data_IF_130338626869
#
_entry.id   IF_130338626869
#
_cell.length_a   1.000
_cell.length_b   1.000
_cell.length_c   1.000
_cell.angle_alpha   90.00
_cell.angle_beta   90.00
_cell.angle_gamma   90.00
#
_symmetry.space_group_name_H-M   'P 1'
#
loop_
_entity.id
_entity.type
_entity.pdbx_description
1 polymer ?
#
# COMPACT_ATOMS: atom_id res chain seq x y z
N UNK A 1 -3.12 -23.80 5.59
CA UNK A 1 -2.93 -22.73 5.15
C UNK A 1 -4.79 -21.70 5.40
N UNK A 2 -4.75 -20.26 5.95
CA UNK A 2 -6.23 -20.24 5.82
C UNK A 2 -6.05 -18.91 4.26
N UNK A 3 -7.57 -18.91 3.96
CA UNK A 3 -7.32 -17.56 3.46
C UNK A 3 -8.87 -17.19 3.28
N UNK A 4 -8.76 -15.85 3.12
CA UNK A 4 -9.70 -15.10 3.36
C UNK A 4 -10.52 -14.88 2.09
N UNK A 5 -11.32 -14.79 2.05
CA UNK A 5 -12.21 -14.51 0.45
C UNK A 5 -13.34 -13.39 0.76
N UNK A 6 -13.30 -12.19 -0.11
CA UNK A 6 -14.28 -11.11 0.10
C UNK A 6 -14.52 -10.75 -1.31
N UNK A 7 -15.91 -9.97 -1.32
CA UNK A 7 -16.40 -9.56 -2.69
C UNK A 7 -16.00 -8.84 -2.26
N UNK A 8 -16.18 -7.31 -3.40
CA UNK A 8 -15.93 -6.46 -3.69
C UNK A 8 -16.30 -5.31 -4.98
N UNK A 9 -16.95 -4.28 -5.26
CA UNK A 9 -17.79 -4.00 -6.70
C UNK A 9 -17.36 -5.10 -7.59
N UNK A 10 -18.15 -6.35 -7.23
CA UNK A 10 -18.26 -7.66 -8.27
C UNK A 10 -16.77 -8.43 -8.02
N UNK A 11 -15.91 -8.37 -7.20
CA UNK A 11 -14.73 -8.96 -7.45
C UNK A 11 -14.78 -9.80 -6.14
N UNK A 12 -13.93 -11.18 -6.15
CA UNK A 12 -13.91 -11.92 -5.17
C UNK A 12 -12.24 -12.17 -4.84
N UNK A 13 -11.87 -11.45 -4.14
CA UNK A 13 -10.79 -10.87 -3.54
C UNK A 13 -10.16 -11.92 -2.53
N UNK A 14 -8.98 -12.60 -2.44
CA UNK A 14 -8.21 -13.75 -1.09
C UNK A 14 -7.18 -12.93 -1.12
N UNK A 15 -7.33 -13.44 0.57
CA UNK A 15 -6.18 -12.41 1.05
C UNK A 15 -5.54 -13.62 1.66
N UNK A 16 -4.44 -13.68 1.41
CA UNK A 16 -3.40 -14.91 1.96
C UNK A 16 -3.04 -15.04 3.57
N UNK A 17 -3.23 -15.86 4.38
CA UNK A 17 -2.91 -15.93 5.65
C UNK A 17 -1.38 -15.11 5.85
N UNK A 18 -0.47 -14.99 5.18
CA UNK A 18 0.48 -14.39 4.70
C UNK A 18 0.71 -13.10 5.49
N UNK A 19 -0.36 -12.62 4.32
CA UNK A 19 -0.51 -11.72 3.62
C UNK A 19 -1.67 -10.52 5.00
N UNK A 20 -2.15 -11.26 5.55
CA UNK A 20 -3.28 -10.95 6.13
C UNK A 20 -2.58 -9.88 7.49
N UNK A 21 -1.24 -10.59 7.75
CA UNK A 21 -0.87 -9.53 9.17
C UNK A 21 -0.62 -8.38 8.81
N UNK A 22 0.06 -7.98 7.20
CA UNK A 22 -0.12 -6.86 6.97
C UNK A 22 1.22 -6.46 6.93
N UNK A 23 1.82 -5.21 7.07
CA UNK A 23 3.43 -4.81 6.66
C UNK A 23 3.21 -3.93 7.25
N UNK A 24 3.93 -3.42 8.50
CA UNK A 24 3.93 -2.04 9.08
C UNK A 24 4.88 -0.88 8.43
N UNK A 25 4.47 0.36 8.07
CA UNK A 25 5.23 1.36 7.48
C UNK A 25 4.84 2.83 8.16
N UNK A 26 5.97 3.84 7.99
CA UNK A 26 5.84 4.71 8.93
C UNK A 26 5.84 5.71 8.37
N UNK A 27 6.44 5.70 6.91
CA UNK A 27 7.35 6.33 6.12
C UNK A 27 6.83 5.99 4.40
N UNK A 28 6.58 7.07 3.85
CA UNK A 28 6.25 6.28 2.53
C UNK A 28 7.32 7.62 1.56
N UNK A 29 7.84 7.16 0.60
CA UNK A 29 8.51 7.71 -0.42
C UNK A 29 7.17 7.89 -1.75
N UNK A 30 7.48 8.64 -2.55
CA UNK A 30 6.65 8.68 -3.74
C UNK A 30 7.81 9.26 -4.97
N UNK A 31 7.71 8.33 -6.08
CA UNK A 31 8.38 9.05 -7.30
C UNK A 31 7.18 8.73 -8.29
N UNK A 32 7.69 9.16 -9.87
CA UNK A 32 6.59 9.11 -10.90
C UNK A 32 7.67 9.19 -12.01
N UNK A 33 7.21 8.32 -12.89
CA UNK A 33 7.31 8.38 -14.96
C UNK A 33 6.29 9.48 -15.55
N UNK A 34 6.46 9.55 -16.18
CA UNK A 34 5.35 9.49 -17.32
C UNK A 34 4.10 8.53 -17.26
N UNK A 35 4.57 7.21 -16.89
CA UNK A 35 3.69 5.96 -16.74
C UNK A 35 3.52 5.51 -16.02
N UNK A 36 4.17 5.68 -14.91
CA UNK A 36 3.75 5.33 -13.81
C UNK A 36 3.91 5.93 -12.49
N UNK A 37 3.51 5.40 -10.74
CA UNK A 37 3.88 5.67 -10.04
C UNK A 37 4.49 4.83 -8.99
N UNK A 38 5.50 5.34 -7.98
CA UNK A 38 5.93 3.94 -7.44
C UNK A 38 5.93 4.71 -6.39
N UNK A 39 5.77 3.73 -5.23
CA UNK A 39 5.32 4.01 -3.89
C UNK A 39 6.46 2.91 -2.87
N UNK A 40 7.35 3.56 -2.18
CA UNK A 40 8.33 2.42 -1.66
C UNK A 40 7.51 2.82 0.21
N UNK A 41 7.15 1.86 0.70
CA UNK A 41 6.91 1.94 2.09
C UNK A 41 7.94 1.70 3.18
N UNK A 42 8.32 2.07 4.04
CA UNK A 42 9.44 2.11 4.59
C UNK A 42 8.69 2.51 6.01
N UNK A 43 9.97 1.69 7.01
CA UNK A 43 9.48 1.25 8.47
C UNK A 43 11.32 1.92 9.19
N UNK A 44 10.94 3.43 9.57
CA UNK A 44 12.32 3.96 10.16
C UNK A 44 11.85 3.46 11.58
N UNK A 45 12.99 2.95 12.36
CA UNK A 45 12.91 2.68 13.71
C UNK A 45 14.35 3.45 14.43
N UNK A 46 13.84 4.04 15.66
CA UNK A 46 15.08 4.70 16.21
C UNK A 46 16.44 3.71 16.51
N UNK A 47 17.63 4.48 16.29
CA UNK A 47 18.28 3.43 16.66
C UNK A 47 19.24 2.25 15.49
N UNK A 48 18.44 2.83 14.07
CA UNK A 48 18.75 1.92 13.21
C UNK A 48 19.77 2.50 12.16
N UNK A 49 20.67 2.67 12.12
CA UNK A 49 21.38 3.44 10.89
C UNK A 49 21.04 3.59 9.37
N UNK A 50 20.05 2.38 8.80
CA UNK A 50 19.74 2.63 7.52
C UNK A 50 18.31 1.79 7.92
N UNK A 51 17.10 2.51 7.19
CA UNK A 51 16.13 2.10 7.01
C UNK A 51 15.91 1.16 5.57
N UNK A 52 15.19 0.46 5.19
CA UNK A 52 15.02 -0.61 4.49
C UNK A 52 13.45 -0.25 3.78
N UNK A 53 13.82 -0.25 2.35
CA UNK A 53 11.94 -0.26 1.81
C UNK A 53 11.63 -1.62 2.21
N UNK A 54 10.26 -2.11 2.82
CA UNK A 54 9.49 -3.14 3.15
C UNK A 54 8.63 -3.75 2.02
N UNK A 55 8.20 -2.64 1.13
CA UNK A 55 7.02 -2.66 -0.15
C UNK A 55 6.96 -1.53 -1.10
N UNK A 56 7.61 -2.21 -2.23
CA UNK A 56 7.16 -0.88 -3.43
C UNK A 56 5.73 -1.68 -4.26
N UNK A 57 5.31 -0.47 -4.18
CA UNK A 57 3.84 -0.99 -5.12
C UNK A 57 4.26 0.39 -6.16
N UNK A 58 4.15 -0.18 -7.54
CA UNK A 58 3.65 0.33 -8.87
C UNK A 58 2.67 1.17 -9.19
N UNK A 59 2.02 1.81 -9.61
CA UNK A 59 0.82 1.92 -10.25
C UNK A 59 0.65 2.71 -11.25
N UNK A 60 -0.39 3.23 -11.88
CA UNK A 60 -0.50 3.24 -12.94
C UNK A 60 -1.17 4.89 -12.33
N UNK A 61 -0.94 6.16 -13.47
CA UNK A 61 -1.17 7.48 -13.02
C UNK A 61 -3.14 7.02 -12.72
N UNK A 62 -3.83 6.47 -13.63
CA UNK A 62 -5.35 6.66 -13.43
C UNK A 62 -5.64 6.03 -11.74
N UNK A 63 -4.53 4.59 -11.48
CA UNK A 63 -5.18 4.33 -10.11
C UNK A 63 -4.44 5.28 -8.75
N UNK A 64 -3.15 5.63 -9.08
CA UNK A 64 -2.79 6.65 -8.33
C UNK A 64 -3.64 7.49 -7.54
N UNK A 65 -4.28 8.28 -8.75
CA UNK A 65 -5.58 9.44 -8.30
C UNK A 65 -6.97 8.55 -7.89
N UNK A 66 -7.19 7.19 -8.20
CA UNK A 66 -8.06 7.07 -7.23
C UNK A 66 -8.13 6.17 -5.85
N UNK A 67 -7.02 5.99 -5.66
CA UNK A 67 -6.07 5.70 -4.61
C UNK A 67 -5.88 6.61 -3.70
N UNK A 68 -5.26 7.42 -3.94
CA UNK A 68 -5.31 8.85 -3.40
C UNK A 68 -6.65 9.63 -2.88
N UNK A 69 -7.77 9.64 -3.73
CA UNK A 69 -8.94 10.13 -3.66
C UNK A 69 -9.25 9.22 -2.27
N UNK A 70 -9.11 8.00 -2.17
CA UNK A 70 -10.22 6.43 -1.63
C UNK A 70 -8.74 6.80 -0.28
N UNK A 71 -7.89 7.29 -0.30
CA UNK A 71 -7.19 7.24 1.21
C UNK A 71 -7.52 8.35 1.80
N UNK A 72 -8.03 9.61 1.03
CA UNK A 72 -8.26 11.25 1.76
C UNK A 72 -9.78 10.89 2.02
N UNK A 73 -10.56 10.62 1.68
CA UNK A 73 -11.90 9.85 2.25
C UNK A 73 -11.86 9.30 3.14
N UNK A 74 -10.56 7.97 3.50
CA UNK A 74 -11.03 7.74 4.50
C UNK A 74 -10.05 7.85 5.82
N UNK A 75 -9.28 8.85 5.39
CA UNK A 75 -8.54 9.83 6.73
C UNK A 75 -9.94 11.04 7.27
N UNK A 76 -10.36 11.39 6.35
CA UNK A 76 -11.23 12.30 6.62
C UNK A 76 -13.08 11.94 7.56
N UNK A 77 -12.88 10.60 7.16
CA UNK A 77 -13.79 10.02 8.48
C UNK A 77 -13.59 9.72 9.75
N UNK A 78 -11.60 9.62 10.03
CA UNK A 78 -10.57 9.40 11.33
C UNK A 78 -11.25 10.13 11.95
#
# INVERSE_FOLDING_TARGET
>A
MKKSNSKENGLNLELDENLAQGTYSNLALINHSVSEFVVDFINVMPGVPKAKVKSRIILTPQHAKRFSKALNDNISKF
#
